data_IF_063519872202
#
_entry.id   IF_063519872202
#
_cell.length_a   1.000
_cell.length_b   1.000
_cell.length_c   1.000
_cell.angle_alpha   90.00
_cell.angle_beta   90.00
_cell.angle_gamma   90.00
#
_symmetry.space_group_name_H-M   'P 1'
#
loop_
_entity.id
_entity.type
_entity.pdbx_description
1 polymer ?
#
# COMPACT_ATOMS: atom_id res chain seq x y z
N UNK A 1 19.70 -15.60 10.76
CA UNK A 1 19.17 -15.25 10.26
C UNK A 1 18.16 -13.74 10.89
N UNK A 2 18.59 -12.90 11.10
CA UNK A 2 17.62 -12.04 12.22
C UNK A 2 16.68 -11.53 11.73
N UNK A 3 15.60 -11.90 12.24
CA UNK A 3 13.92 -11.77 12.41
C UNK A 3 13.19 -10.47 12.91
N UNK A 4 12.66 -9.68 11.86
CA UNK A 4 12.77 -8.00 12.20
C UNK A 4 10.51 -8.11 11.91
N UNK A 5 10.41 -7.70 13.04
CA UNK A 5 9.05 -7.39 13.03
C UNK A 5 8.04 -6.49 11.67
N UNK A 6 7.15 -6.90 11.39
CA UNK A 6 6.42 -6.09 10.02
C UNK A 6 6.01 -4.57 10.96
N UNK A 7 6.76 -3.49 10.00
CA UNK A 7 7.21 -2.50 10.37
C UNK A 7 5.32 -1.98 10.92
N UNK A 8 4.52 -2.16 10.02
CA UNK A 8 3.09 -1.56 10.34
C UNK A 8 2.61 -2.41 11.25
N UNK A 9 2.49 -3.36 11.60
CA UNK A 9 1.88 -4.20 12.35
C UNK A 9 2.90 -3.66 14.07
N UNK A 10 3.97 -3.56 14.05
CA UNK A 10 4.48 -3.27 14.87
C UNK A 10 3.87 -1.35 15.39
N UNK A 11 3.39 -0.75 14.69
CA UNK A 11 2.77 0.58 14.78
C UNK A 11 1.32 0.57 15.18
N UNK A 12 0.48 -0.23 14.47
CA UNK A 12 -0.57 -0.44 14.59
C UNK A 12 -1.28 -0.24 16.64
N UNK A 13 -1.73 0.64 16.91
CA UNK A 13 -2.22 1.53 18.00
C UNK A 13 -1.78 2.62 18.60
N UNK A 14 -1.38 3.14 18.04
CA UNK A 14 0.11 3.91 18.20
C UNK A 14 0.01 5.45 17.62
N UNK A 15 0.43 4.70 16.05
CA UNK A 15 0.52 5.68 14.72
C UNK A 15 -0.36 5.33 13.95
N UNK A 16 -0.67 3.68 13.38
CA UNK A 16 -1.54 3.20 12.69
C UNK A 16 -2.73 2.73 13.02
N UNK A 17 -3.92 2.97 12.26
CA UNK A 17 -5.45 2.21 12.43
C UNK A 17 -5.34 1.15 11.72
N UNK A 18 -6.35 0.27 12.14
CA UNK A 18 -6.76 -0.65 11.17
C UNK A 18 -7.18 -0.33 9.94
N UNK A 19 -7.25 -1.30 8.86
CA UNK A 19 -7.68 -1.13 7.78
C UNK A 19 -8.61 -1.74 7.21
N UNK A 20 -9.55 -2.69 8.34
CA UNK A 20 -10.36 -3.10 8.42
C UNK A 20 -11.12 -2.22 9.99
N UNK A 21 -12.41 -1.43 9.83
CA UNK A 21 -12.66 -1.16 10.65
C UNK A 21 -14.45 -1.78 10.70
N UNK A 22 -14.73 -2.76 11.77
CA UNK A 22 -16.05 -3.15 12.21
C UNK A 22 -15.99 -4.14 13.08
N UNK A 23 -16.63 -4.47 13.71
CA UNK A 23 -17.31 -5.60 15.37
C UNK A 23 -18.31 -6.52 14.75
N UNK A 24 -17.68 -7.74 14.64
CA UNK A 24 -18.90 -8.64 14.71
C UNK A 24 -18.70 -9.96 15.87
N UNK A 25 -19.79 -10.36 16.66
CA UNK A 25 -19.33 -11.48 17.34
C UNK A 25 -19.32 -12.75 17.09
N UNK A 26 -20.85 -12.87 16.53
CA UNK A 26 -21.13 -14.60 15.67
C UNK A 26 -20.73 -14.48 14.44
N UNK A 27 -20.50 -13.41 13.79
CA UNK A 27 -20.50 -13.80 11.91
C UNK A 27 -18.73 -13.41 11.57
N UNK A 28 -17.85 -13.27 12.65
CA UNK A 28 -16.54 -12.70 12.52
C UNK A 28 -15.58 -13.39 11.48
N UNK A 29 -16.12 -14.88 11.41
CA UNK A 29 -15.01 -15.24 9.87
C UNK A 29 -15.43 -15.33 8.98
N UNK A 30 -16.84 -14.77 8.83
CA UNK A 30 -17.35 -14.84 6.88
C UNK A 30 -16.94 -13.21 6.23
N UNK A 31 -17.64 -12.37 7.84
CA UNK A 31 -16.78 -11.35 7.31
C UNK A 31 -15.93 -10.93 7.11
N UNK A 32 -14.20 -11.82 8.05
CA UNK A 32 -13.09 -12.23 7.46
C UNK A 32 -12.88 -12.39 5.91
N UNK A 33 -13.58 -13.31 5.42
CA UNK A 33 -13.34 -13.92 4.42
C UNK A 33 -13.46 -13.09 3.28
N UNK A 34 -14.67 -12.31 3.24
CA UNK A 34 -15.80 -11.95 2.36
C UNK A 34 -14.03 -10.14 2.20
N UNK A 35 -13.82 -9.72 3.59
CA UNK A 35 -12.77 -8.82 3.44
C UNK A 35 -11.47 -9.28 2.45
N UNK A 36 -11.13 -10.70 2.70
CA UNK A 36 -9.78 -10.82 2.20
C UNK A 36 -10.15 -11.17 0.64
N UNK A 37 -11.22 -11.78 0.37
CA UNK A 37 -11.34 -12.00 -0.74
C UNK A 37 -11.71 -10.85 -1.74
N UNK A 38 -12.02 -9.86 -1.23
CA UNK A 38 -12.41 -8.27 -1.75
C UNK A 38 -11.19 -7.38 -2.27
N UNK A 39 -9.98 -7.58 -1.04
CA UNK A 39 -8.78 -6.94 -1.13
C UNK A 39 -8.41 -7.71 -2.11
N UNK A 40 -8.23 -8.75 -2.26
CA UNK A 40 -7.63 -9.46 -3.34
C UNK A 40 -7.62 -8.78 -4.61
N UNK A 41 -9.45 -9.20 -4.94
CA UNK A 41 -9.66 -8.77 -6.00
C UNK A 41 -9.54 -7.51 -6.52
N UNK A 42 -9.84 -6.30 -5.79
CA UNK A 42 -9.77 -4.97 -5.59
C UNK A 42 -8.26 -4.98 -6.61
N UNK A 43 -6.89 -5.60 -5.35
CA UNK A 43 -5.64 -5.09 -6.05
C UNK A 43 -5.31 -6.27 -7.38
N UNK A 44 -5.93 -7.65 -7.50
CA UNK A 44 -5.67 -7.55 -9.20
C UNK A 44 -6.35 -6.66 -10.00
N UNK A 45 -7.33 -6.58 -9.84
CA UNK A 45 -8.48 -5.67 -11.08
C UNK A 45 -7.65 -3.70 -11.44
N UNK A 46 -7.33 -3.65 -9.67
CA UNK A 46 -6.96 -2.41 -9.93
C UNK A 46 -5.43 -2.36 -10.39
N UNK A 47 -4.56 -3.05 -10.77
CA UNK A 47 -3.52 -2.81 -11.06
C UNK A 47 -2.82 -2.13 -12.19
N UNK A 48 -3.41 -1.19 -12.58
CA UNK A 48 -3.46 0.05 -13.47
C UNK A 48 -3.24 0.96 -12.71
N UNK A 49 -4.33 1.09 -11.70
CA UNK A 49 -4.41 2.01 -11.07
C UNK A 49 -3.55 2.51 -9.70
N UNK A 50 -2.99 1.71 -9.74
CA UNK A 50 -1.74 1.84 -8.36
C UNK A 50 -2.15 2.11 -7.19
N UNK A 51 -3.52 0.98 -6.97
CA UNK A 51 -3.87 1.51 -5.64
C UNK A 51 -2.90 1.16 -4.36
N UNK A 52 -3.12 2.08 -3.45
CA UNK A 52 -2.27 2.11 -2.41
C UNK A 52 -2.63 1.05 -1.03
N UNK A 53 -4.04 0.93 -0.90
CA UNK A 53 -4.56 0.42 0.43
C UNK A 53 -6.21 0.16 -0.21
N UNK A 54 -6.25 -0.62 0.64
CA UNK A 54 -8.04 -0.89 0.70
C UNK A 54 -8.49 -0.39 2.17
N UNK A 55 -9.24 0.18 2.67
CA UNK A 55 -10.20 0.07 3.67
C UNK A 55 -11.44 -0.79 3.68
N UNK A 56 -11.88 -1.03 4.27
CA UNK A 56 -13.13 -1.21 4.47
C UNK A 56 -13.84 -1.11 5.99
N UNK A 57 -15.25 -0.18 6.06
CA UNK A 57 -15.72 -0.08 6.87
C UNK A 57 -17.15 -0.95 6.69
N UNK A 58 -17.54 -1.62 7.81
CA UNK A 58 -18.86 -2.30 8.13
C UNK A 58 -19.69 -1.58 8.93
N UNK A 59 -21.24 -1.14 8.44
CA UNK A 59 -21.78 -1.05 9.40
C UNK A 59 -23.25 -1.61 9.53
N UNK A 60 -24.39 -1.81 10.26
CA UNK A 60 -24.72 -2.69 10.32
C UNK A 60 -25.44 -3.54 8.98
N UNK A 61 -25.76 -2.92 8.00
CA UNK A 61 -26.30 -2.99 6.78
C UNK A 61 -25.17 -2.55 5.76
N UNK A 62 -24.38 -1.65 6.63
CA UNK A 62 -23.69 -0.80 4.78
C UNK A 62 -22.20 -1.13 5.08
N UNK A 63 -21.95 -1.50 3.99
CA UNK A 63 -20.34 -1.48 3.70
C UNK A 63 -19.90 -0.54 3.44
N UNK A 64 -18.70 0.06 3.38
CA UNK A 64 -18.25 1.29 2.78
C UNK A 64 -16.70 1.16 2.86
N UNK A 65 -16.09 1.30 1.13
CA UNK A 65 -14.92 0.68 0.69
C UNK A 65 -13.69 2.02 0.24
N UNK A 66 -13.10 2.25 1.38
CA UNK A 66 -11.80 3.41 0.76
C UNK A 66 -10.58 3.12 0.03
N UNK A 67 -11.21 3.35 -0.88
CA UNK A 67 -9.52 2.85 -2.19
C UNK A 67 -9.07 4.30 -2.49
N UNK A 68 -7.18 3.84 -1.69
CA UNK A 68 -6.64 4.87 -2.19
C UNK A 68 -5.78 4.80 -2.62
N UNK A 69 -5.76 5.67 -3.98
CA UNK A 69 -5.10 5.60 -4.86
C UNK A 69 -4.42 7.14 -5.42
N UNK A 70 -2.87 6.90 -6.26
CA UNK A 70 -2.52 8.51 -6.55
C UNK A 70 -3.12 8.73 -7.98
N UNK A 71 -3.84 7.96 -8.83
CA UNK A 71 -4.52 8.12 -10.16
C UNK A 71 -5.88 8.25 -9.75
N UNK A 72 -6.97 9.08 -9.10
CA UNK A 72 -8.13 9.06 -8.94
C UNK A 72 -9.19 8.95 -10.40
N UNK A 73 -8.53 9.58 -10.85
CA UNK A 73 -9.45 9.81 -12.65
C UNK A 73 -9.51 8.69 -13.24
N UNK A 74 -8.56 7.58 -13.39
CA UNK A 74 -8.39 6.26 -14.12
C UNK A 74 -9.78 5.37 -13.56
N UNK A 75 -10.11 5.92 -12.39
CA UNK A 75 -11.22 4.51 -11.39
C UNK A 75 -12.50 5.72 -11.43
N UNK A 76 -12.11 6.82 -11.41
CA UNK A 76 -14.10 7.49 -11.90
C UNK A 76 -14.00 6.86 -13.14
N UNK A 77 -13.29 7.40 -14.17
CA UNK A 77 -13.76 7.08 -15.58
C UNK A 77 -14.56 7.96 -15.70
N UNK A 78 -15.55 7.94 -17.22
CA UNK A 78 -16.01 9.76 -17.81
C UNK A 78 -16.84 9.38 -17.08
N UNK A 79 -17.43 10.90 -16.76
CA UNK A 79 -19.49 10.92 -15.71
C UNK A 79 -19.18 10.33 -15.26
N UNK A 80 -18.21 9.30 -14.33
CA UNK A 80 -18.50 8.68 -12.58
C UNK A 80 -18.60 7.13 -13.05
N UNK A 81 -18.77 6.51 -14.54
CA UNK A 81 -18.60 4.99 -15.35
C UNK A 81 -18.14 3.93 -13.94
N UNK A 82 -16.93 4.49 -14.26
CA UNK A 82 -16.00 3.51 -13.65
C UNK A 82 -16.45 2.80 -12.66
N UNK A 83 -16.82 3.88 -11.53
CA UNK A 83 -17.25 3.38 -10.35
C UNK A 83 -18.66 2.91 -9.99
N UNK A 84 -19.43 3.17 -10.76
CA UNK A 84 -20.70 2.37 -10.94
C UNK A 84 -20.47 1.03 -11.20
N UNK A 85 -19.54 0.96 -12.73
CA UNK A 85 -19.27 -0.47 -13.06
C UNK A 85 -18.35 -0.92 -11.59
N UNK A 86 -17.81 -0.27 -11.34
CA UNK A 86 -16.97 -1.09 -10.08
C UNK A 86 -17.94 -1.54 -8.58
N UNK A 87 -19.05 -1.17 -8.50
CA UNK A 87 -19.97 -1.44 -7.52
C UNK A 87 -21.01 -2.46 -8.13
N UNK A 88 -21.43 -2.36 -9.32
CA UNK A 88 -22.05 -3.53 -9.56
C UNK A 88 -21.22 -4.72 -9.17
N UNK A 89 -20.27 -4.75 -9.63
CA UNK A 89 -19.48 -5.87 -10.00
C UNK A 89 -19.24 -6.41 -8.45
N UNK A 90 -18.65 -5.54 -7.11
CA UNK A 90 -18.50 -5.80 -5.98
C UNK A 90 -20.19 -6.66 -5.63
N UNK A 91 -21.14 -5.49 -5.84
CA UNK A 91 -22.52 -6.52 -5.48
C UNK A 91 -22.76 -7.88 -6.22
N UNK A 92 -22.38 -7.88 -7.46
CA UNK A 92 -22.34 -9.25 -7.84
C UNK A 92 -21.66 -10.45 -7.16
N UNK A 93 -20.37 -9.97 -6.50
CA UNK A 93 -19.82 -11.19 -6.36
C UNK A 93 -19.91 -11.19 -4.72
N UNK A 94 -20.23 -10.33 -3.92
CA UNK A 94 -20.04 -10.68 -2.66
C UNK A 94 -22.12 -10.09 -2.19
N UNK A 95 -22.44 -9.87 -2.82
CA UNK A 95 -24.10 -10.07 -3.05
C UNK A 95 -24.30 -9.07 -1.63
N UNK A 96 -23.92 -8.26 -1.49
CA UNK A 96 -24.27 -7.11 -0.35
C UNK A 96 -25.63 -5.95 -1.02
N UNK A 97 -26.49 -5.60 0.09
CA UNK A 97 -27.63 -5.21 0.25
C UNK A 97 -27.23 -3.72 -0.11
N UNK A 98 -26.27 -2.73 0.59
CA UNK A 98 -25.61 -1.31 0.36
C UNK A 98 -24.19 -1.09 0.55
N UNK A 99 -23.78 -1.21 -0.53
CA UNK A 99 -22.32 -0.72 -0.87
C UNK A 99 -21.91 0.70 -1.70
N UNK A 100 -21.01 1.47 -0.33
CA UNK A 100 -20.75 2.75 -0.90
C UNK A 100 -19.20 2.55 -1.00
N UNK A 101 -18.95 3.14 -2.23
CA UNK A 101 -17.25 3.11 -2.82
C UNK A 101 -16.58 4.40 -2.63
N UNK A 102 -15.74 4.82 -2.13
CA UNK A 102 -15.38 6.10 -1.79
C UNK A 102 -13.73 5.75 -2.36
N UNK A 103 -13.42 7.12 -3.41
CA UNK A 103 -11.92 7.04 -3.42
C UNK A 103 -11.24 8.19 -3.03
N UNK A 104 -10.05 7.68 -2.26
CA UNK A 104 -9.12 8.41 -1.65
C UNK A 104 -7.68 9.00 -2.55
N UNK A 105 -7.66 10.28 -2.46
CA UNK A 105 -6.37 10.88 -3.76
C UNK A 105 -5.22 10.94 -2.91
N UNK A 106 -4.22 10.54 -2.87
CA UNK A 106 -2.83 10.17 -2.67
C UNK A 106 -1.97 11.22 -3.21
N UNK A 107 -2.12 12.66 -2.41
CA UNK A 107 -1.44 13.34 -3.02
C UNK A 107 -0.05 13.69 -2.96
N UNK A 108 0.82 12.50 -2.41
CA UNK A 108 2.42 11.86 -2.84
C UNK A 108 2.44 10.73 -3.14
N UNK A 109 2.70 10.00 -4.43
CA UNK A 109 2.32 8.88 -4.82
C UNK A 109 4.11 8.18 -4.02
N UNK A 110 5.26 9.13 -4.22
CA UNK A 110 6.02 8.64 -4.06
C UNK A 110 6.24 8.42 -2.83
N UNK A 111 5.97 8.88 -1.66
CA UNK A 111 5.85 8.94 -0.42
C UNK A 111 5.11 7.90 0.19
N UNK A 112 4.28 6.54 -0.53
CA UNK A 112 3.66 5.45 -0.10
C UNK A 112 4.53 4.73 -0.61
N UNK A 113 4.61 3.75 0.71
CA UNK A 113 5.69 2.48 -0.12
C UNK A 113 4.94 1.54 -1.22
N UNK A 114 3.56 1.33 -0.75
CA UNK A 114 2.92 0.19 -2.04
C UNK A 114 2.75 0.77 -3.23
N UNK A 115 2.73 1.77 -3.24
CA UNK A 115 2.78 2.62 -4.37
C UNK A 115 4.29 2.29 -5.48
N UNK A 116 4.88 3.07 -4.86
CA UNK A 116 6.59 2.61 -5.16
C UNK A 116 7.00 1.32 -5.30
N UNK A 117 6.47 0.32 -4.39
CA UNK A 117 6.67 -1.20 -4.56
C UNK A 117 6.24 -1.32 -5.79
N UNK A 118 5.07 -1.26 -6.12
CA UNK A 118 4.12 -1.27 -7.46
C UNK A 118 5.33 -0.88 -8.82
N UNK A 119 5.43 0.58 -8.48
CA UNK A 119 6.30 0.96 -9.77
C UNK A 119 7.47 0.18 -9.93
N UNK A 120 8.40 -0.07 -8.88
CA UNK A 120 9.52 -1.02 -8.71
C UNK A 120 9.30 -2.14 -9.75
N UNK A 121 8.24 -3.04 -9.68
CA UNK A 121 7.71 -4.41 -10.10
C UNK A 121 7.25 -4.03 -11.20
N UNK A 122 6.61 -2.98 -11.59
CA UNK A 122 6.23 -2.93 -13.29
C UNK A 122 7.59 -2.76 -14.11
N UNK A 123 8.59 -1.80 -13.57
CA UNK A 123 9.64 -1.60 -14.23
C UNK A 123 10.63 -3.00 -14.34
N UNK A 124 10.76 -3.93 -13.24
CA UNK A 124 11.47 -5.19 -13.11
C UNK A 124 11.00 -5.99 -14.25
N UNK A 125 9.42 -5.85 -14.38
CA UNK A 125 8.64 -6.76 -15.24
C UNK A 125 9.20 -7.04 -16.46
N UNK A 126 9.07 -5.16 -16.82
CA UNK A 126 9.46 -4.75 -18.32
C UNK A 126 11.34 -4.38 -18.56
N UNK A 127 11.44 -5.55 -17.95
CA UNK A 127 13.12 -5.97 -17.75
C UNK A 127 14.01 -5.14 -17.82
N UNK A 128 13.76 -3.84 -17.29
CA UNK A 128 15.10 -2.82 -16.89
C UNK A 128 15.83 -3.16 -15.52
N UNK A 129 17.01 -3.14 -16.03
CA UNK A 129 18.19 -3.84 -15.17
C UNK A 129 18.13 -3.10 -13.88
N UNK A 130 17.68 -3.96 -12.90
CA UNK A 130 17.24 -3.65 -11.37
C UNK A 130 18.26 -2.81 -10.44
N UNK A 131 19.12 -2.16 -10.75
CA UNK A 131 20.23 -1.61 -10.23
C UNK A 131 20.05 -0.27 -10.57
N UNK A 132 19.58 0.55 -11.75
CA UNK A 132 19.20 1.51 -12.32
C UNK A 132 17.64 1.88 -11.73
N UNK A 133 16.88 0.81 -12.06
CA UNK A 133 15.30 1.00 -11.47
C UNK A 133 15.16 2.00 -9.82
N UNK A 134 16.72 0.72 -9.14
CA UNK A 134 17.02 0.82 -7.41
C UNK A 134 17.11 2.90 -6.96
N UNK A 135 18.10 2.87 -7.97
CA UNK A 135 18.72 3.73 -7.58
C UNK A 135 17.92 5.51 -8.08
N UNK A 136 16.90 4.76 -9.48
CA UNK A 136 16.02 6.23 -10.08
C UNK A 136 14.86 6.02 -9.16
N UNK A 137 14.25 5.50 -8.42
CA UNK A 137 13.14 5.26 -7.54
C UNK A 137 13.41 6.05 -5.83
N UNK A 138 14.80 5.42 -5.40
CA UNK A 138 15.75 5.98 -4.44
C UNK A 138 15.64 7.53 -4.64
N UNK A 139 15.91 8.28 -5.45
CA UNK A 139 16.23 9.64 -5.93
C UNK A 139 14.91 10.01 -6.15
N UNK A 140 14.20 9.02 -6.34
CA UNK A 140 12.37 10.37 -6.82
C UNK A 140 11.97 10.33 -5.48
N UNK A 141 11.82 9.50 -4.68
CA UNK A 141 11.30 9.25 -3.21
C UNK A 141 12.08 10.45 -2.69
N UNK A 142 13.29 10.45 -2.26
CA UNK A 142 13.96 11.53 -1.75
C UNK A 142 13.62 12.81 -2.42
N UNK A 143 13.53 12.72 -3.53
CA UNK A 143 13.48 14.25 -4.00
C UNK A 143 11.82 14.78 -4.10
N UNK A 144 10.89 13.69 -3.28
CA UNK A 144 9.57 14.21 -3.33
C UNK A 144 9.27 14.90 -1.80
N UNK A 145 10.75 15.51 -1.05
CA UNK A 145 10.63 15.81 0.14
C UNK A 145 9.95 15.71 1.38
N UNK A 146 9.05 14.90 1.15
CA UNK A 146 8.41 14.01 2.29
C UNK A 146 8.80 13.05 2.98
N UNK A 147 10.10 11.88 2.12
CA UNK A 147 10.95 11.52 2.85
C UNK A 147 11.60 11.47 3.14
N UNK A 148 12.20 11.10 4.40
CA UNK A 148 13.57 11.42 5.66
C UNK A 148 14.28 10.13 5.38
N UNK A 149 14.14 9.17 4.77
CA UNK A 149 14.64 7.93 4.25
C UNK A 149 13.58 6.89 3.34
N UNK A 150 14.42 6.06 2.35
CA UNK A 150 14.39 5.09 2.02
C UNK A 150 15.11 4.08 2.03
N UNK A 151 14.45 3.04 1.89
CA UNK A 151 15.13 1.45 1.81
C UNK A 151 14.29 1.24 0.82
N UNK A 152 15.01 0.39 -0.71
CA UNK A 152 14.28 -0.47 -1.25
C UNK A 152 15.40 -2.03 -1.58
N UNK A 153 14.50 -3.11 -1.12
CA UNK A 153 15.26 -4.03 -1.10
C UNK A 153 14.50 -5.31 -2.20
N UNK A 154 15.53 -5.97 -3.08
CA UNK A 154 15.14 -7.07 -3.97
C UNK A 154 15.88 -8.15 -3.79
N UNK A 155 15.05 -9.46 -3.55
CA UNK A 155 15.47 -10.51 -3.31
C UNK A 155 14.50 -11.78 -4.42
N UNK A 156 15.50 -12.20 -4.73
CA UNK A 156 15.42 -13.24 -5.94
C UNK A 156 16.22 -13.10 -7.21
N UNK A 157 16.42 -13.52 -8.40
CA UNK A 157 16.73 -14.77 -9.55
C UNK A 157 17.27 -13.18 -10.13
N UNK A 158 18.38 -12.12 -9.79
CA UNK A 158 18.24 -10.81 -10.27
C UNK A 158 19.04 -10.87 -11.70
N UNK A 159 18.73 -10.50 -12.68
CA UNK A 159 18.70 -10.41 -14.13
C UNK A 159 18.95 -11.96 -14.64
N UNK A 160 18.43 -12.66 -14.11
CA UNK A 160 17.94 -13.94 -14.54
C UNK A 160 18.95 -14.82 -14.22
N UNK A 161 19.62 -14.36 -12.97
CA UNK A 161 21.18 -15.39 -12.40
C UNK A 161 20.27 -16.43 -12.00
N UNK A 162 21.09 -17.85 -12.30
CA UNK A 162 20.73 -19.40 -11.77
C UNK A 162 20.72 -18.74 -10.32
N UNK A 163 21.39 -18.49 -9.27
CA UNK A 163 21.10 -18.96 -7.63
C UNK A 163 20.62 -16.63 -7.47
N UNK A 164 19.80 -17.02 -6.78
CA UNK A 164 18.96 -16.15 -6.17
C UNK A 164 19.90 -15.25 -5.25
N UNK A 165 19.40 -13.90 -5.32
CA UNK A 165 20.37 -12.66 -4.33
C UNK A 165 19.45 -11.69 -3.64
N UNK A 166 20.04 -10.86 -2.70
CA UNK A 166 19.37 -9.75 -2.04
C UNK A 166 20.56 -8.97 -2.14
N UNK A 167 19.75 -7.87 -2.53
CA UNK A 167 20.59 -6.58 -2.96
C UNK A 167 19.20 -5.75 -2.34
N UNK A 168 20.35 -4.58 -1.64
CA UNK A 168 18.88 -3.36 -1.19
C UNK A 168 19.98 -1.76 -1.33
N UNK A 169 19.30 -1.27 -1.02
CA UNK A 169 19.60 -0.02 -1.67
C UNK A 169 19.16 0.91 -0.49
N UNK A 170 19.64 1.67 0.33
CA UNK A 170 19.25 2.91 1.42
C UNK A 170 19.89 3.96 1.19
N UNK A 171 18.92 5.68 1.76
CA UNK A 171 19.22 6.97 1.42
C UNK A 171 18.55 7.19 2.71
N UNK A 172 19.24 7.88 3.53
CA UNK A 172 18.63 8.76 4.83
C UNK A 172 18.74 7.79 5.97
N UNK A 173 17.21 8.30 6.85
CA UNK A 173 17.10 7.57 8.23
C UNK A 173 16.09 6.09 7.87
N UNK A 174 16.28 5.58 8.72
CA UNK A 174 15.21 4.58 8.96
C UNK A 174 15.26 3.39 10.05
N UNK A 175 14.90 4.48 11.14
CA UNK A 175 14.43 3.60 12.37
C UNK A 175 13.53 2.71 12.59
N UNK A 176 13.55 2.12 12.74
CA UNK A 176 12.80 0.47 12.65
C UNK A 176 12.45 -0.09 14.20
N UNK A 177 12.80 0.48 14.92
CA UNK A 177 12.52 0.03 16.58
C UNK A 177 12.11 1.02 17.06
N UNK A 178 12.17 2.67 16.60
CA UNK A 178 11.68 3.57 17.29
C UNK A 178 10.26 3.72 16.54
N UNK A 179 9.34 3.63 18.04
CA UNK A 179 7.97 3.28 17.74
C UNK A 179 6.87 4.74 16.56
N UNK A 180 7.59 5.87 17.62
CA UNK A 180 7.00 7.15 17.21
C UNK A 180 7.41 7.63 15.60
N UNK A 181 8.34 6.91 14.96
CA UNK A 181 8.78 7.41 13.51
C UNK A 181 7.59 6.31 12.93
N UNK A 182 6.98 7.26 11.75
CA UNK A 182 6.34 6.96 10.66
C UNK A 182 7.24 6.44 9.76
N UNK A 183 7.36 4.96 9.84
CA UNK A 183 7.52 4.05 8.69
C UNK A 183 6.55 3.41 7.78
N UNK A 184 6.39 3.52 6.84
CA UNK A 184 5.21 2.80 5.75
C UNK A 184 6.33 1.66 5.08
N UNK A 185 5.50 0.56 5.15
CA UNK A 185 6.31 -0.72 4.74
C UNK A 185 4.98 -1.09 3.68
N UNK A 186 5.83 -1.34 2.49
CA UNK A 186 4.97 -2.54 1.70
C UNK A 186 6.31 -3.67 0.98
N UNK A 187 5.31 -5.27 0.68
CA UNK A 187 6.04 -6.06 0.05
C UNK A 187 5.15 -6.43 -1.75
N UNK A 188 6.04 -6.59 -2.49
CA UNK A 188 5.24 -6.90 -4.07
C UNK A 188 6.02 -7.46 -4.49
N UNK A 189 5.32 -8.40 -5.75
CA UNK A 189 6.30 -9.53 -6.08
C UNK A 189 6.25 -9.19 -7.79
N UNK A 190 7.05 -8.95 -8.60
CA UNK A 190 7.66 -9.11 -9.77
C UNK A 190 7.36 -10.21 -10.68
N UNK A 191 6.48 -10.56 -11.32
CA UNK A 191 6.59 -12.04 -12.27
C UNK A 191 7.26 -11.57 -13.06
N UNK A 192 8.28 -12.51 -13.26
CA UNK A 192 9.47 -12.06 -14.66
C UNK A 192 9.57 -14.00 -15.32
N UNK A 193 9.93 -14.03 -16.57
CA UNK A 193 9.77 -15.59 -17.36
C UNK A 193 10.99 -16.65 -16.20
N UNK A 194 11.97 -16.06 -16.05
CA UNK A 194 12.95 -16.63 -14.83
C UNK A 194 12.25 -16.75 -13.16
N UNK A 195 11.63 -16.34 -13.51
CA UNK A 195 10.68 -16.44 -11.69
C UNK A 195 10.73 -15.46 -10.93
N UNK A 196 10.40 -15.56 -9.26
CA UNK A 196 9.31 -14.25 -9.14
C UNK A 196 10.51 -13.54 -8.44
N UNK A 197 10.62 -12.22 -8.55
CA UNK A 197 11.65 -11.65 -7.44
C UNK A 197 10.60 -10.55 -7.06
N UNK A 198 11.01 -10.52 -5.07
CA UNK A 198 10.53 -10.09 -4.14
C UNK A 198 10.95 -8.84 -4.01
N UNK A 199 9.88 -7.88 -4.15
CA UNK A 199 9.99 -5.98 -4.09
C UNK A 199 9.95 -5.83 -2.61
N UNK A 200 10.44 -5.24 -1.42
CA UNK A 200 10.38 -4.58 0.15
C UNK A 200 10.54 -3.24 -0.25
N UNK A 201 9.91 -2.72 0.31
CA UNK A 201 10.36 -0.82 0.47
C UNK A 201 9.70 -0.73 1.80
N UNK A 202 10.76 0.31 2.36
CA UNK A 202 10.25 0.93 3.59
C UNK A 202 10.88 2.60 3.34
N UNK A 203 9.80 3.30 3.60
CA UNK A 203 9.74 4.53 3.28
C UNK A 203 9.29 5.44 4.58
N UNK A 204 10.24 6.35 5.50
CA UNK A 204 10.34 7.00 6.10
C UNK A 204 9.67 8.79 6.52
N UNK A 205 8.98 8.66 6.79
CA UNK A 205 8.29 9.83 6.61
C UNK A 205 8.27 11.40 7.79
N UNK A 206 8.74 10.55 8.83
CA UNK A 206 9.28 11.67 10.09
C UNK A 206 8.70 10.89 11.57
N UNK A 207 8.80 11.56 12.43
CA UNK A 207 8.20 11.38 13.85
C UNK A 207 6.87 12.14 13.58
N UNK A 208 6.31 11.13 13.93
CA UNK A 208 4.89 12.25 14.69
C UNK A 208 5.08 12.15 16.20
N UNK A 209 4.44 13.38 16.51
CA UNK A 209 4.40 13.52 17.94
C UNK A 209 3.07 13.99 17.77
N UNK A 210 2.95 13.69 19.23
CA UNK A 210 1.25 12.89 19.48
C UNK A 210 -0.02 14.49 18.95
N UNK A 211 -1.03 14.06 18.47
CA UNK A 211 -2.07 14.90 18.06
C UNK A 211 -2.69 16.51 19.42
N UNK A 212 -1.76 15.89 20.48
CA UNK A 212 -2.58 17.60 21.19
C UNK A 212 -2.15 18.63 20.44
N UNK A 213 -1.14 19.25 19.70
CA UNK A 213 -0.87 20.13 18.92
C UNK A 213 -1.88 20.62 17.49
N UNK A 214 -2.54 19.48 17.01
CA UNK A 214 -3.75 19.36 15.93
C UNK A 214 -4.95 20.30 16.52
N UNK A 215 -4.93 19.54 17.95
CA UNK A 215 -6.70 20.49 18.37
C UNK A 215 -6.30 21.64 18.78
N UNK A 216 -4.66 22.06 19.48
CA UNK A 216 -4.75 23.78 19.55
C UNK A 216 -4.76 24.44 18.68
N UNK A 217 -4.10 24.24 17.02
CA UNK A 217 -4.30 24.93 16.44
C UNK A 217 -5.61 25.14 15.34
N UNK A 218 -6.57 24.24 15.82
CA UNK A 218 -8.10 24.25 15.38
C UNK A 218 -8.60 24.73 16.29
N UNK A 219 -8.48 25.49 17.16
CA UNK A 219 -9.10 26.23 18.81
C UNK A 219 -8.73 27.42 18.58
N UNK A 220 -7.28 27.71 17.68
CA UNK A 220 -6.96 29.37 17.93
C UNK A 220 -7.12 29.78 16.13
#
# INVERSE_FOLDING_TARGET
>A
MTHSVHPYSFRIGILRDWKSRWFQHKNFAKFLKEDVEMREWLMKKLRASLVSGVEIERSRNTVVIYIKTPRPGLLIGRGGEGIEKLKKEIQKKMNFKDLKVTIEEVRNPYADAHVVARLVTQDLEKRLPFRRVLKSYIEKVMNSGSAKGVRIEVAGRLDGAEMGRREWLRKGLIPLQTLRADVDFARDRAALPYGTVGVTVWIYRGEVFDKENEKEKLEK
#
